data_IF_481183957129
#
_entry.id   IF_481183957129
#
_cell.length_a   1.000
_cell.length_b   1.000
_cell.length_c   1.000
_cell.angle_alpha   90.00
_cell.angle_beta   90.00
_cell.angle_gamma   90.00
#
_symmetry.space_group_name_H-M   'P 1'
#
loop_
_entity.id
_entity.type
_entity.pdbx_description
1 polymer ?
#
# COMPACT_ATOMS: atom_id res chain seq x y z
N UNK A 1 9.02 -22.22 -15.97
CA UNK A 1 8.43 -21.43 -15.56
C UNK A 1 8.65 -20.58 -14.60
N UNK A 2 9.28 -19.26 -14.68
CA UNK A 2 9.60 -18.30 -13.69
C UNK A 2 8.41 -18.19 -12.96
N UNK A 3 7.81 -18.70 -12.17
CA UNK A 3 6.53 -18.59 -10.92
C UNK A 3 6.65 -17.14 -10.30
N UNK A 4 5.64 -16.28 -10.64
CA UNK A 4 5.69 -14.36 -9.46
C UNK A 4 5.83 -15.64 -8.07
N UNK A 5 6.90 -14.91 -7.94
CA UNK A 5 6.87 -15.06 -6.20
C UNK A 5 5.63 -14.70 -5.46
N UNK A 6 4.77 -15.10 -4.57
CA UNK A 6 3.90 -14.49 -3.66
C UNK A 6 3.98 -13.64 -2.98
N UNK A 7 2.65 -13.08 -2.60
CA UNK A 7 2.86 -11.12 -2.49
C UNK A 7 3.45 -11.44 -1.00
N UNK A 8 2.69 -12.06 0.00
CA UNK A 8 3.83 -12.25 1.09
C UNK A 8 5.40 -12.52 1.08
N UNK A 9 5.80 -12.56 -0.43
CA UNK A 9 7.12 -12.28 -0.12
C UNK A 9 7.91 -11.90 -1.06
N UNK A 10 6.99 -10.94 -1.27
CA UNK A 10 7.81 -9.58 -2.44
C UNK A 10 8.02 -8.62 -1.11
N UNK A 11 9.51 -8.12 -1.86
CA UNK A 11 10.18 -6.79 -0.75
C UNK A 11 9.42 -5.59 -1.19
N UNK A 12 9.78 -4.73 -0.42
CA UNK A 12 8.96 -3.57 -0.59
C UNK A 12 9.33 -2.62 -2.06
N UNK A 13 10.37 -2.54 -2.83
CA UNK A 13 10.48 -2.18 -4.11
C UNK A 13 9.77 -3.06 -4.88
N UNK A 14 9.24 -4.20 -4.65
CA UNK A 14 8.54 -5.30 -5.98
C UNK A 14 7.21 -4.99 -5.80
N UNK A 15 6.66 -4.90 -4.37
CA UNK A 15 5.50 -4.36 -3.70
C UNK A 15 5.26 -2.94 -4.89
N UNK A 16 5.64 -2.23 -4.18
CA UNK A 16 5.31 -1.04 -5.19
C UNK A 16 5.65 -0.95 -6.63
N UNK A 17 6.28 -1.59 -7.03
CA UNK A 17 6.64 -2.02 -8.70
C UNK A 17 5.10 -2.47 -9.26
N UNK A 18 4.28 -3.37 -8.15
CA UNK A 18 3.18 -3.76 -8.74
C UNK A 18 2.21 -3.08 -8.78
N UNK A 19 1.79 -2.42 -7.53
CA UNK A 19 0.97 -1.26 -7.25
C UNK A 19 0.98 -0.19 -8.22
N UNK A 20 2.28 0.36 -8.58
CA UNK A 20 2.09 1.01 -9.96
C UNK A 20 1.39 0.49 -11.03
N UNK A 21 1.44 -0.68 -11.32
CA UNK A 21 1.03 -1.35 -13.04
C UNK A 21 -0.27 -1.93 -12.34
N UNK A 22 -0.70 -1.69 -11.43
CA UNK A 22 -2.18 -2.26 -11.30
C UNK A 22 -3.06 -1.24 -10.72
N UNK A 23 -1.78 0.43 -10.53
CA UNK A 23 -2.63 1.64 -10.59
C UNK A 23 -2.97 2.27 -12.26
N UNK A 24 -2.01 2.05 -12.85
CA UNK A 24 -2.24 2.13 -14.20
C UNK A 24 -3.22 0.97 -14.73
N UNK A 25 -3.85 0.23 -14.55
CA UNK A 25 -4.83 -0.44 -15.23
C UNK A 25 -6.06 -0.15 -14.44
N UNK A 26 -6.07 -0.03 -13.36
CA UNK A 26 -7.29 0.82 -12.46
C UNK A 26 -7.56 2.07 -13.25
N UNK A 27 -6.67 3.06 -13.43
CA UNK A 27 -7.09 4.17 -13.85
C UNK A 27 -6.68 4.54 -15.29
N UNK A 28 -6.81 3.45 -16.70
CA UNK A 28 -7.34 2.99 -17.49
C UNK A 28 -8.81 2.48 -17.68
N UNK A 29 -9.47 1.60 -16.84
CA UNK A 29 -10.35 1.01 -16.70
C UNK A 29 -10.97 2.05 -16.00
N UNK A 30 -10.94 3.00 -15.52
CA UNK A 30 -11.88 3.88 -14.40
C UNK A 30 -12.04 5.12 -15.62
N UNK A 31 -11.35 5.70 -16.56
CA UNK A 31 -11.29 5.96 -17.48
C UNK A 31 -12.16 5.74 -19.02
N UNK A 32 -12.68 4.37 -18.67
CA UNK A 32 -13.20 3.55 -19.62
C UNK A 32 -14.56 3.83 -19.58
N UNK A 33 -15.10 3.76 -17.97
CA UNK A 33 -16.54 4.06 -17.42
C UNK A 33 -17.27 5.01 -17.86
N UNK A 34 -18.52 4.74 -18.38
CA UNK A 34 -19.71 5.54 -19.23
C UNK A 34 -20.60 5.31 -17.55
N UNK A 35 -21.62 6.58 -17.90
CA UNK A 35 -22.92 6.67 -16.98
C UNK A 35 -23.43 5.38 -17.08
N UNK A 36 -24.10 5.07 -17.93
CA UNK A 36 -24.77 3.65 -17.92
C UNK A 36 -24.27 2.75 -18.11
N UNK A 37 -22.80 2.53 -17.40
CA UNK A 37 -22.69 0.82 -16.45
C UNK A 37 -22.28 1.04 -14.75
N UNK A 38 -23.46 0.48 -14.44
CA UNK A 38 -23.48 0.78 -12.82
C UNK A 38 -22.76 0.00 -12.24
N UNK A 39 -22.71 -1.74 -13.17
CA UNK A 39 -21.56 -2.95 -13.04
C UNK A 39 -20.40 -2.93 -13.22
N UNK A 40 -19.45 -1.75 -13.89
CA UNK A 40 -18.22 -1.35 -14.28
C UNK A 40 -17.65 -0.66 -13.12
N UNK A 41 -18.48 0.15 -12.31
CA UNK A 41 -18.70 1.17 -11.25
C UNK A 41 -18.16 -0.13 -10.05
N UNK A 42 -18.87 -1.04 -9.94
CA UNK A 42 -18.66 -1.78 -9.42
C UNK A 42 -17.66 -2.79 -9.03
N UNK A 43 -17.23 -3.15 -10.28
CA UNK A 43 -16.08 -3.28 -10.80
C UNK A 43 -14.86 -2.20 -10.34
N UNK A 44 -14.75 -1.34 -10.56
CA UNK A 44 -13.82 -0.54 -10.46
C UNK A 44 -14.02 -0.23 -8.26
N UNK A 45 -14.82 -0.30 -7.83
CA UNK A 45 -14.90 0.18 -6.14
C UNK A 45 -13.60 -1.26 -5.68
N UNK A 46 -14.31 -2.36 -6.29
CA UNK A 46 -13.36 -3.54 -6.25
C UNK A 46 -12.06 -4.01 -6.49
N UNK A 47 -11.54 -3.53 -7.37
CA UNK A 47 -10.45 -3.36 -7.84
C UNK A 47 -9.48 -1.85 -6.85
N UNK A 48 -10.00 -1.12 -6.81
CA UNK A 48 -9.89 0.28 -5.69
C UNK A 48 -9.95 -0.44 -4.28
N UNK A 49 -10.20 -1.24 -3.97
CA UNK A 49 -10.40 -1.91 -2.36
C UNK A 49 -9.59 -2.93 -2.11
N UNK A 50 -9.23 -3.79 -3.38
CA UNK A 50 -7.57 -4.22 -3.48
C UNK A 50 -6.42 -3.62 -3.40
N UNK A 51 -6.95 -3.40 -4.51
CA UNK A 51 -5.75 -1.79 -4.43
C UNK A 51 -4.90 -1.03 -3.13
N UNK A 52 -5.95 -0.57 -2.26
CA UNK A 52 -5.67 0.04 -0.99
C UNK A 52 -5.20 -1.45 -0.02
N UNK A 53 -5.93 -2.09 0.35
CA UNK A 53 -5.45 -3.74 0.83
C UNK A 53 -3.93 -3.81 0.71
N UNK A 54 -3.77 -4.14 -0.67
CA UNK A 54 -2.40 -4.49 -1.14
C UNK A 54 -1.12 -3.11 -0.53
N UNK A 55 -1.83 -1.73 -0.76
CA UNK A 55 -1.08 -0.99 0.03
C UNK A 55 -0.91 -0.66 1.39
N UNK A 56 -1.82 -1.02 1.71
CA UNK A 56 -1.93 -1.18 3.25
C UNK A 56 -1.01 -1.89 3.80
N UNK A 57 -0.85 -3.52 2.90
CA UNK A 57 0.57 -4.25 3.33
C UNK A 57 1.83 -4.09 2.98
N UNK A 58 1.48 -3.25 2.07
CA UNK A 58 3.03 -2.69 1.48
C UNK A 58 3.79 -1.26 3.12
N UNK A 59 2.76 -0.84 3.61
CA UNK A 59 2.98 -0.08 4.69
C UNK A 59 3.39 -1.52 6.16
N UNK A 60 2.72 -2.40 5.81
CA UNK A 60 3.56 -2.97 7.02
C UNK A 60 5.08 -3.62 6.72
N UNK A 61 4.98 -4.01 5.26
CA UNK A 61 6.16 -4.23 4.97
C UNK A 61 7.58 -3.21 4.71
N UNK A 62 7.14 -1.87 4.53
CA UNK A 62 7.86 -0.62 4.66
C UNK A 62 8.50 -0.65 6.33
N UNK A 63 7.44 -1.24 7.08
CA UNK A 63 7.51 -0.68 8.76
C UNK A 63 8.87 -2.44 8.69
N UNK A 64 8.92 -3.02 8.32
CA UNK A 64 9.19 -4.30 8.68
C UNK A 64 11.07 -4.24 7.91
N UNK A 65 10.79 -3.71 6.79
CA UNK A 65 12.05 -3.74 6.09
C UNK A 65 12.80 -2.22 6.07
N UNK A 66 12.33 -1.04 6.16
CA UNK A 66 12.76 0.01 6.30
C UNK A 66 12.93 0.35 7.72
N UNK A 67 11.94 0.57 8.23
CA UNK A 67 11.94 1.39 9.42
C UNK A 67 12.72 0.67 10.55
N UNK A 68 12.26 -0.65 10.15
CA UNK A 68 12.82 -1.50 11.46
C UNK A 68 14.54 -2.10 11.21
N UNK A 69 14.48 -2.07 9.80
CA UNK A 69 16.03 -2.09 9.30
C UNK A 69 16.01 -3.79 9.48
N UNK A 70 14.63 -4.86 9.38
CA UNK A 70 14.38 -6.41 9.32
C UNK A 70 14.83 -6.61 10.60
N UNK A 71 14.89 -5.89 11.50
CA UNK A 71 14.88 -6.27 12.70
C UNK A 71 14.53 -7.14 13.44
N UNK A 72 13.08 -6.98 13.06
CA UNK A 72 11.68 -7.56 13.46
C UNK A 72 10.95 -7.91 12.17
N UNK A 73 10.53 -9.37 11.93
CA UNK A 73 10.00 -9.76 10.66
C UNK A 73 8.73 -10.77 10.93
N UNK A 74 8.26 -10.38 9.88
CA UNK A 74 6.89 -12.39 10.54
C UNK A 74 7.00 -13.06 10.14
N UNK A 75 6.87 -14.21 10.55
CA UNK A 75 7.35 -15.73 10.65
C UNK A 75 8.91 -15.56 10.94
N UNK A 76 9.99 -14.88 11.23
CA UNK A 76 10.89 -15.03 11.79
C UNK A 76 11.33 -14.97 13.43
N UNK A 77 11.34 -16.07 13.84
CA UNK A 77 11.03 -16.06 15.48
C UNK A 77 12.82 -15.76 16.33
N UNK A 78 13.22 -14.71 15.16
CA UNK A 78 14.75 -13.99 15.38
C UNK A 78 14.88 -13.06 15.49
N UNK A 79 15.50 -12.83 16.65
CA UNK A 79 14.70 -11.28 17.25
C UNK A 79 16.73 -10.65 16.15
N UNK A 80 16.70 -9.60 14.92
CA UNK A 80 18.29 -9.71 14.58
C UNK A 80 18.51 -7.70 15.33
N UNK A 81 18.83 -8.04 16.69
CA UNK A 81 19.40 -6.91 17.38
C UNK A 81 20.70 -6.14 16.77
N UNK A 82 20.86 -6.67 16.58
CA UNK A 82 22.66 -5.76 15.01
C UNK A 82 21.45 -4.76 14.11
N UNK A 83 20.79 -4.90 13.63
CA UNK A 83 20.21 -4.31 12.51
C UNK A 83 19.39 -2.90 12.91
N UNK A 84 19.26 -2.62 14.75
CA UNK A 84 18.44 -2.12 15.29
C UNK A 84 19.76 -0.51 15.09
N UNK A 85 20.73 -1.17 14.90
CA UNK A 85 21.71 0.29 15.09
C UNK A 85 21.43 1.28 13.65
N UNK A 86 20.89 0.27 12.74
CA UNK A 86 20.67 1.56 11.43
C UNK A 86 18.89 1.86 11.52
N UNK A 87 18.02 1.40 12.25
CA UNK A 87 16.73 1.33 12.70
C UNK A 87 16.45 3.14 12.99
N UNK A 88 15.82 3.60 11.94
CA UNK A 88 14.88 4.64 12.10
C UNK A 88 13.37 4.96 12.90
N UNK A 89 13.00 4.84 13.78
CA UNK A 89 11.94 4.78 14.49
C UNK A 89 11.67 6.40 15.34
N UNK A 90 10.87 7.50 15.21
CA UNK A 90 10.53 8.38 16.10
C UNK A 90 8.75 8.72 15.96
N UNK A 91 8.54 9.22 16.96
CA UNK A 91 7.60 9.61 17.12
C UNK A 91 6.74 10.29 15.59
N UNK A 92 7.25 11.07 15.26
CA UNK A 92 7.11 12.42 13.41
C UNK A 92 6.62 10.69 13.05
N UNK A 93 7.93 9.54 12.54
CA UNK A 93 7.18 8.56 11.78
C UNK A 93 6.10 8.09 11.93
N UNK A 94 6.20 7.41 13.29
CA UNK A 94 4.63 6.44 13.61
C UNK A 94 3.39 7.54 13.40
N UNK A 95 3.08 8.87 13.89
CA UNK A 95 2.30 9.89 12.80
C UNK A 95 2.19 9.40 11.45
N UNK A 96 3.10 10.00 10.64
CA UNK A 96 3.49 9.36 9.29
C UNK A 96 2.50 8.42 8.61
N UNK A 97 3.03 7.20 9.23
CA UNK A 97 2.79 6.02 9.11
C UNK A 97 1.04 5.62 9.61
N UNK A 98 0.71 6.14 10.63
CA UNK A 98 -0.68 6.20 11.07
C UNK A 98 -1.42 7.06 10.40
N UNK A 99 -1.22 8.10 9.91
CA UNK A 99 -2.41 9.05 9.29
C UNK A 99 -1.90 8.14 7.68
N UNK A 100 -1.24 7.35 7.08
CA UNK A 100 -0.92 6.80 5.51
C UNK A 100 -2.31 5.67 5.40
N UNK A 101 -1.51 4.43 6.95
CA UNK A 101 -2.54 3.63 7.35
C UNK A 101 -3.80 3.90 7.03
N UNK A 102 -4.63 4.70 8.19
CA UNK A 102 -5.68 4.75 7.64
C UNK A 102 -5.89 5.49 6.77
N UNK A 103 -5.66 6.35 5.73
CA UNK A 103 -5.91 6.54 4.44
C UNK A 103 -6.38 5.22 3.40
N UNK A 104 -5.25 4.11 3.46
CA UNK A 104 -5.62 3.13 3.15
C UNK A 104 -6.89 1.88 3.67
N UNK A 105 -6.85 2.02 4.85
CA UNK A 105 -7.77 1.16 6.12
C UNK A 105 -9.49 1.61 5.57
N UNK A 106 -9.10 3.29 5.45
CA UNK A 106 -10.18 3.88 4.94
C UNK A 106 -11.34 3.10 4.23
N UNK A 107 -10.68 2.59 2.47
CA UNK A 107 -11.46 2.01 1.77
C UNK A 107 -11.65 0.42 1.78
N UNK A 108 -10.98 -0.22 3.29
CA UNK A 108 -11.12 -1.93 2.87
C UNK A 108 -12.12 -2.28 3.78
N UNK A 109 -13.10 -1.98 4.08
CA UNK A 109 -14.00 -2.23 5.48
C UNK A 109 -15.13 -2.26 4.17
N UNK A 110 -16.32 -2.94 4.77
CA UNK A 110 -17.51 -3.32 3.99
C UNK A 110 -18.46 -2.12 4.53
N UNK A 111 -18.54 -0.79 3.48
CA UNK A 111 -19.71 0.48 4.12
C UNK A 111 -20.83 -0.09 4.40
N UNK A 112 -21.56 -0.12 5.39
CA UNK A 112 -22.91 0.39 4.54
C UNK A 112 -23.40 1.15 4.04
N UNK A 113 -24.68 0.74 3.17
CA UNK A 113 -25.11 1.38 1.63
C UNK A 113 -25.71 2.73 2.07
N UNK A 114 -24.79 3.73 3.10
CA UNK A 114 -25.65 4.88 2.79
C UNK A 114 -25.47 6.21 1.63
N UNK A 115 -26.41 6.08 0.76
CA UNK A 115 -26.55 7.01 -0.44
C UNK A 115 -25.06 8.39 -0.55
N UNK A 116 -24.38 7.68 -1.75
CA UNK A 116 -23.51 8.87 -1.91
C UNK A 116 -21.98 8.93 -1.72
N UNK A 117 -21.19 8.18 -0.88
CA UNK A 117 -20.07 8.33 -0.29
C UNK A 117 -19.19 7.79 -1.65
N UNK A 118 -18.21 8.64 -2.38
CA UNK A 118 -17.25 8.81 -3.32
C UNK A 118 -16.38 7.59 -3.25
N UNK A 119 -15.96 6.49 -3.46
CA UNK A 119 -14.88 5.35 -4.15
C UNK A 119 -13.66 6.37 -4.04
N UNK A 120 -12.52 6.00 -4.29
CA UNK A 120 -11.03 6.81 -4.18
C UNK A 120 -10.82 6.69 -5.71
N UNK A 121 -10.97 7.91 -6.27
CA UNK A 121 -10.89 8.23 -7.61
C UNK A 121 -9.14 8.06 -7.72
N UNK A 122 -8.79 7.53 -9.19
CA UNK A 122 -7.39 7.29 -9.27
C UNK A 122 -6.47 8.25 -8.61
N UNK A 123 -6.86 9.66 -8.95
CA UNK A 123 -5.81 10.65 -8.74
C UNK A 123 -5.33 10.22 -6.81
N UNK A 124 -6.40 9.92 -6.32
CA UNK A 124 -6.22 9.86 -4.70
C UNK A 124 -5.23 8.27 -4.59
N UNK A 125 -5.77 7.39 -5.57
CA UNK A 125 -4.59 6.19 -5.07
C UNK A 125 -3.33 6.68 -5.63
N UNK A 126 -3.13 7.73 -6.09
CA UNK A 126 -1.53 8.27 -6.71
C UNK A 126 -1.14 8.88 -5.81
N UNK A 127 -1.70 9.86 -5.04
CA UNK A 127 -1.48 10.39 -4.22
C UNK A 127 -1.18 9.61 -2.91
N UNK A 128 -1.66 8.26 -2.91
CA UNK A 128 -1.16 7.67 -1.63
C UNK A 128 -0.08 6.58 -1.84
N UNK A 129 -0.26 6.27 -3.06
CA UNK A 129 1.27 5.75 -3.86
C UNK A 129 2.79 6.33 -3.65
N UNK A 130 2.54 7.56 -4.35
CA UNK A 130 3.45 9.23 -4.01
C UNK A 130 4.53 9.36 -2.74
N UNK A 131 3.03 9.09 -1.69
CA UNK A 131 3.51 9.38 -0.42
C UNK A 131 4.14 7.96 0.16
N UNK A 132 3.71 6.99 0.22
CA UNK A 132 4.57 5.75 0.50
C UNK A 132 6.04 5.52 -0.20
N UNK A 133 5.91 5.88 -1.58
CA UNK A 133 7.51 6.15 -1.78
C UNK A 133 8.29 7.11 -1.85
N UNK A 134 7.36 8.43 -1.39
CA UNK A 134 8.31 9.02 -0.40
C UNK A 134 9.15 9.11 0.52
N UNK A 135 8.20 8.02 1.44
CA UNK A 135 8.08 7.83 2.91
C UNK A 135 9.39 6.93 2.58
N UNK A 136 9.14 6.00 2.00
CA UNK A 136 10.68 4.61 1.50
C UNK A 136 12.12 5.66 1.45
N UNK A 137 11.56 6.28 0.26
CA UNK A 137 13.61 7.24 -0.60
C UNK A 137 13.86 7.59 0.84
N UNK A 138 13.06 8.79 1.57
CA UNK A 138 13.61 9.52 2.71
C UNK A 138 14.07 8.48 4.34
N UNK A 139 13.72 7.15 4.16
CA UNK A 139 13.91 6.40 5.24
C UNK A 139 14.61 5.09 5.20
N UNK A 140 15.30 4.80 3.64
CA UNK A 140 15.83 4.10 3.77
C UNK A 140 17.24 3.97 4.54
N UNK A 141 17.55 2.82 5.26
CA UNK A 141 18.24 2.65 6.12
C UNK A 141 19.81 2.23 5.40
N UNK A 142 19.81 1.82 4.08
CA UNK A 142 20.90 1.66 3.09
C UNK A 142 21.44 3.01 2.15
N UNK A 143 20.90 3.89 2.65
CA UNK A 143 21.00 5.42 2.04
C UNK A 143 22.23 6.22 3.03
#
# INVERSE_FOLDING_TARGET
MKGDTPWETKRVKERIKYLKNELQSITTFYSSITNDKIDEIDKYKNKAKLWCELLRETWERTIEQILFNDAVQRFNPSIQTQRLKKAKFTTELYKEIEQEMSNCSKWVHDRASNLGEDFPKPDTLKIYLENCESFIKVNNPDK
#
